data_IF_510087133527
#
_entry.id   IF_510087133527
#
_cell.length_a   1.000
_cell.length_b   1.000
_cell.length_c   1.000
_cell.angle_alpha   90.00
_cell.angle_beta   90.00
_cell.angle_gamma   90.00
#
_symmetry.space_group_name_H-M   'P 1'
#
loop_
_entity.id
_entity.type
_entity.pdbx_description
1 polymer ?
#
# COMPACT_ATOMS: atom_id res chain seq x y z
N UNK A 1 -27.27 18.28 19.04
CA UNK A 1 -25.97 17.67 17.96
C UNK A 1 -25.92 18.49 17.31
N UNK A 2 -24.52 18.88 17.44
CA UNK A 2 -23.75 20.35 16.79
C UNK A 2 -22.97 19.34 15.92
N UNK A 3 -23.27 19.45 14.50
CA UNK A 3 -22.25 19.51 13.82
C UNK A 3 -20.96 19.88 13.44
N UNK A 4 -19.80 19.66 13.88
CA UNK A 4 -18.57 20.38 13.61
C UNK A 4 -18.70 21.28 12.71
N UNK A 5 -18.49 21.93 12.21
CA UNK A 5 -19.15 22.77 11.36
C UNK A 5 -17.69 22.80 10.28
N UNK A 6 -18.21 22.40 9.17
CA UNK A 6 -17.20 21.90 8.09
C UNK A 6 -15.77 23.26 7.67
N UNK A 7 -15.43 23.30 9.05
CA UNK A 7 -13.99 24.43 8.87
C UNK A 7 -13.02 24.51 10.40
N UNK A 8 -12.59 23.75 11.50
CA UNK A 8 -11.98 23.62 11.90
C UNK A 8 -10.70 22.56 11.72
N UNK A 9 -9.76 23.22 12.22
CA UNK A 9 -8.16 22.98 11.30
C UNK A 9 -8.09 21.68 12.56
N UNK A 10 -8.28 20.62 11.81
CA UNK A 10 -7.53 19.55 12.67
C UNK A 10 -5.70 18.91 13.32
N UNK A 11 -5.10 18.87 14.12
CA UNK A 11 -4.32 18.46 14.12
C UNK A 11 -3.85 17.36 14.40
N UNK A 12 -3.06 16.43 13.20
CA UNK A 12 -3.15 14.90 13.02
C UNK A 12 -1.76 14.47 13.19
N UNK A 13 -1.77 13.33 13.98
CA UNK A 13 -0.47 12.66 14.60
C UNK A 13 -0.79 11.56 13.26
N UNK A 14 0.10 11.22 12.46
CA UNK A 14 0.14 10.31 12.02
C UNK A 14 1.60 9.06 11.78
N UNK A 15 1.31 7.94 11.98
CA UNK A 15 2.47 7.04 12.16
C UNK A 15 2.65 5.75 11.21
N UNK A 16 3.37 5.63 10.83
CA UNK A 16 3.35 4.47 9.75
C UNK A 16 4.94 4.39 9.73
N UNK A 17 5.26 3.15 8.56
CA UNK A 17 6.17 2.43 8.39
C UNK A 17 6.74 3.35 6.80
N UNK A 18 8.55 4.21 7.51
CA UNK A 18 8.53 5.18 6.07
C UNK A 18 9.35 4.44 4.60
N UNK A 19 8.72 3.52 4.25
CA UNK A 19 9.04 2.68 3.45
C UNK A 19 8.70 2.94 2.42
N UNK A 20 9.02 2.41 1.51
CA UNK A 20 8.57 2.35 -0.05
C UNK A 20 7.41 1.43 -0.10
N UNK A 21 6.77 0.57 0.86
CA UNK A 21 5.68 -0.30 0.82
C UNK A 21 4.70 0.40 1.18
N UNK A 22 3.74 -0.18 0.22
CA UNK A 22 2.43 0.27 -0.13
C UNK A 22 1.86 1.07 0.98
N UNK A 23 1.79 0.71 2.31
CA UNK A 23 1.46 0.97 3.87
C UNK A 23 1.22 2.77 3.43
N UNK A 24 3.21 2.60 3.59
CA UNK A 24 3.96 4.43 3.91
C UNK A 24 3.84 5.41 3.00
N UNK A 25 3.22 4.36 1.56
CA UNK A 25 2.96 5.52 0.72
C UNK A 25 1.46 5.94 0.86
N UNK A 26 0.73 5.19 1.11
CA UNK A 26 -0.76 5.55 1.38
C UNK A 26 -0.90 6.49 2.34
N UNK A 27 -0.05 6.37 3.49
CA UNK A 27 -0.24 7.08 5.04
C UNK A 27 0.39 8.38 4.47
N UNK A 28 1.44 8.51 3.77
CA UNK A 28 2.10 9.46 3.23
C UNK A 28 1.13 10.43 2.15
N UNK A 29 0.55 9.73 1.62
CA UNK A 29 -0.16 10.56 0.69
C UNK A 29 -1.69 11.26 1.19
N UNK A 30 -1.83 10.15 2.14
CA UNK A 30 -3.49 10.75 2.69
C UNK A 30 -2.71 12.28 3.63
N UNK A 31 -1.91 11.82 4.35
CA UNK A 31 -1.31 12.95 5.15
C UNK A 31 -1.03 14.18 4.53
N UNK A 32 -0.61 14.64 2.87
CA UNK A 32 0.01 15.31 2.32
C UNK A 32 -1.72 15.82 1.60
N UNK A 33 -2.82 15.20 1.54
CA UNK A 33 -3.67 15.42 1.19
C UNK A 33 -5.02 16.19 2.04
N UNK A 34 -4.51 15.39 3.70
CA UNK A 34 -4.93 16.52 4.62
C UNK A 34 -4.56 17.52 4.92
N UNK A 35 -3.26 17.80 4.74
CA UNK A 35 -2.34 19.00 4.57
C UNK A 35 -3.29 20.11 3.91
N UNK A 36 -3.31 19.41 2.69
CA UNK A 36 -3.81 20.47 1.36
C UNK A 36 -5.68 21.00 1.22
N UNK A 37 -6.26 20.34 2.79
CA UNK A 37 -7.67 21.08 3.12
C UNK A 37 -7.10 21.74 4.16
N UNK A 38 -5.92 22.23 4.77
CA UNK A 38 -5.79 22.72 5.91
C UNK A 38 -5.64 22.23 7.02
N UNK A 39 -5.64 20.82 6.94
CA UNK A 39 -4.82 20.24 9.04
C UNK A 39 -3.59 20.59 8.80
N UNK A 40 -3.69 20.28 9.85
CA UNK A 40 -2.14 20.33 10.24
C UNK A 40 -1.72 18.76 10.55
N UNK A 41 -0.86 18.48 10.04
CA UNK A 41 -0.25 16.69 10.00
C UNK A 41 1.48 16.82 10.73
N UNK A 42 1.52 15.66 11.35
CA UNK A 42 2.76 15.24 12.14
C UNK A 42 3.06 14.28 11.90
N UNK A 43 4.19 13.56 11.19
CA UNK A 43 4.44 12.47 10.76
C UNK A 43 5.67 12.33 12.15
N UNK A 44 5.16 10.95 12.65
CA UNK A 44 5.98 10.41 13.84
C UNK A 44 6.47 9.02 13.63
N UNK A 45 7.41 8.89 12.56
CA UNK A 45 8.37 7.81 12.35
C UNK A 45 9.91 7.79 12.46
N UNK A 46 10.46 6.78 12.75
CA UNK A 46 12.02 6.38 12.64
C UNK A 46 12.89 6.75 11.36
N UNK A 47 12.25 7.21 10.30
CA UNK A 47 12.97 7.69 8.93
C UNK A 47 11.94 9.31 8.24
N UNK A 48 12.51 9.38 7.50
CA UNK A 48 11.18 10.82 6.95
C UNK A 48 10.68 9.81 5.59
N UNK A 49 9.23 9.74 5.72
CA UNK A 49 8.17 8.60 5.10
C UNK A 49 8.83 8.95 3.28
N UNK A 50 9.14 8.49 2.38
CA UNK A 50 9.50 8.38 1.17
C UNK A 50 8.54 9.36 0.51
N UNK A 51 7.85 9.40 0.42
CA UNK A 51 7.04 9.97 -0.67
C UNK A 51 6.46 11.85 0.33
N UNK A 52 6.90 11.68 1.04
CA UNK A 52 6.99 13.44 2.10
C UNK A 52 7.58 14.08 0.90
N UNK A 53 8.53 14.17 0.08
CA UNK A 53 9.38 15.05 -0.39
C UNK A 53 10.07 15.92 0.19
N UNK A 54 10.35 17.54 -0.46
CA UNK A 54 10.86 18.20 0.57
C UNK A 54 9.65 19.39 1.49
N UNK A 55 9.83 20.54 1.34
CA UNK A 55 9.00 20.90 2.55
C UNK A 55 7.38 21.21 1.71
N UNK A 56 6.05 21.03 2.72
CA UNK A 56 4.90 21.20 2.04
C UNK A 56 4.14 22.10 3.93
N UNK A 57 3.61 23.20 3.50
CA UNK A 57 2.86 23.79 4.80
C UNK A 57 1.81 22.84 5.61
N UNK A 58 1.84 22.40 6.56
CA UNK A 58 0.89 22.53 7.26
C UNK A 58 1.47 20.60 7.55
N UNK A 59 2.73 20.42 6.96
CA UNK A 59 3.45 18.96 7.65
C UNK A 59 4.76 18.95 8.56
N UNK A 60 4.34 18.58 9.15
CA UNK A 60 5.50 18.64 10.34
C UNK A 60 6.40 16.79 10.66
N UNK A 61 7.29 16.86 10.65
CA UNK A 61 8.04 15.70 10.92
C UNK A 61 9.00 15.27 12.24
N UNK A 62 8.40 14.63 13.05
CA UNK A 62 9.16 13.94 14.43
C UNK A 62 9.72 12.75 14.34
N UNK A 63 10.80 12.68 14.46
CA UNK A 63 11.76 11.37 14.79
C UNK A 63 11.43 10.68 15.63
N UNK A 64 11.47 9.26 15.44
CA UNK A 64 11.70 8.69 16.64
C UNK A 64 13.18 8.17 16.62
N UNK A 65 13.97 8.17 17.43
CA UNK A 65 15.33 7.78 18.01
C UNK A 65 15.19 6.92 18.81
N UNK A 66 15.91 5.45 18.65
CA UNK A 66 16.18 4.59 19.24
C UNK A 66 17.90 4.52 19.96
N UNK A 67 17.90 5.11 21.21
CA UNK A 67 19.09 5.26 21.70
C UNK A 67 19.71 3.76 22.14
N UNK A 68 20.84 3.47 21.83
CA UNK A 68 21.67 2.12 21.72
C UNK A 68 21.68 2.03 23.05
N UNK A 69 21.24 1.48 23.77
CA UNK A 69 21.32 0.48 25.37
C UNK A 69 22.31 -0.71 25.41
N UNK A 70 23.68 -1.03 26.60
CA UNK A 70 24.09 -1.80 25.65
C UNK A 70 23.36 -3.29 26.51
N UNK A 71 22.48 -3.38 27.36
CA UNK A 71 21.84 -4.17 28.55
C UNK A 71 20.58 -4.10 26.85
N UNK A 72 19.88 -3.73 26.13
CA UNK A 72 19.16 -4.19 25.37
C UNK A 72 19.69 -4.81 24.38
N UNK A 73 19.40 -6.07 24.02
CA UNK A 73 19.46 -7.09 22.85
C UNK A 73 18.75 -6.35 21.83
N UNK A 74 17.72 -5.91 21.75
CA UNK A 74 16.70 -5.41 20.88
C UNK A 74 16.50 -4.16 21.58
N UNK A 75 16.25 -3.53 20.16
CA UNK A 75 16.22 -1.94 20.21
C UNK A 75 14.18 -1.22 20.92
N UNK A 76 14.11 -1.36 22.41
CA UNK A 76 12.78 -1.13 22.24
C UNK A 76 11.91 -0.12 21.56
N UNK A 77 11.90 -0.12 20.64
CA UNK A 77 11.33 0.52 19.68
C UNK A 77 9.60 0.90 20.17
N UNK A 78 8.64 0.03 20.29
CA UNK A 78 7.63 0.36 20.30
C UNK A 78 7.22 1.51 21.61
N UNK A 79 8.65 1.39 22.79
CA UNK A 79 8.69 2.20 23.89
C UNK A 79 9.17 3.48 24.01
N UNK A 80 9.91 3.69 22.74
CA UNK A 80 10.60 5.00 22.46
C UNK A 80 9.58 5.10 21.64
N UNK A 81 8.67 5.03 20.58
CA UNK A 81 7.54 5.34 19.65
C UNK A 81 6.05 5.94 20.53
N UNK A 82 5.76 4.84 21.39
CA UNK A 82 4.80 5.36 22.76
C UNK A 82 5.20 6.75 23.22
N UNK A 83 6.41 6.90 23.74
CA UNK A 83 6.79 8.32 24.69
C UNK A 83 6.85 8.99 23.60
N UNK A 84 7.29 9.66 22.02
CA UNK A 84 7.77 10.44 21.15
C UNK A 84 6.15 10.68 20.99
N UNK A 85 5.17 9.79 20.84
CA UNK A 85 3.51 10.23 20.25
C UNK A 85 2.80 10.74 22.09
N UNK A 86 3.40 10.88 23.01
CA UNK A 86 2.93 11.04 23.90
C UNK A 86 3.58 13.19 24.15
N UNK A 87 4.70 13.09 23.59
CA UNK A 87 5.56 14.52 23.76
C UNK A 87 4.95 15.23 22.48
N UNK A 88 4.90 14.69 21.34
CA UNK A 88 4.01 15.22 20.11
C UNK A 88 2.79 15.80 20.23
N UNK A 89 2.00 14.84 20.96
CA UNK A 89 0.40 15.45 21.27
C UNK A 89 0.61 16.34 22.38
N UNK A 90 1.39 16.20 23.31
CA UNK A 90 1.40 17.22 24.29
C UNK A 90 2.02 18.58 24.06
N UNK A 91 2.92 18.75 23.12
CA UNK A 91 3.56 20.04 22.63
C UNK A 91 3.10 20.91 21.65
N UNK A 92 2.04 19.91 20.36
CA UNK A 92 1.38 20.50 19.43
C UNK A 92 0.30 19.99 19.54
N UNK A 93 -0.60 19.97 21.01
CA UNK A 93 -2.24 19.93 21.45
C UNK A 93 -2.95 18.83 19.88
N UNK A 94 -2.12 17.47 19.27
CA UNK A 94 -2.88 16.61 17.99
C UNK A 94 -4.62 16.33 18.97
N UNK A 95 -5.38 16.16 18.12
CA UNK A 95 -6.57 16.05 18.29
C UNK A 95 -6.99 14.82 18.37
N UNK A 96 -6.22 13.55 17.64
CA UNK A 96 -5.68 12.41 17.36
C UNK A 96 -4.68 12.05 16.73
N UNK A 97 -4.72 10.40 16.85
CA UNK A 97 -3.63 9.85 16.53
C UNK A 97 -4.01 8.58 15.59
N UNK A 98 -3.64 9.39 14.18
CA UNK A 98 -4.07 7.93 12.81
C UNK A 98 -2.57 7.52 13.23
N UNK A 99 -2.66 5.51 13.02
CA UNK A 99 -1.65 4.68 13.24
C UNK A 99 -1.44 4.08 12.12
N UNK A 100 -1.09 3.34 11.72
CA UNK A 100 -1.17 2.01 10.34
C UNK A 100 -0.01 0.90 10.73
N UNK A 101 -1.28 -0.15 10.67
CA UNK A 101 -0.52 -1.14 11.75
C UNK A 101 -1.03 -1.79 12.37
N UNK A 102 -1.42 -2.63 13.44
CA UNK A 102 -1.77 -3.50 14.66
C UNK A 102 -0.38 -3.25 15.45
N UNK A 103 0.22 -3.72 15.00
CA UNK A 103 1.69 -4.03 15.77
C UNK A 103 3.01 -3.28 14.74
N UNK A 104 4.04 -2.59 15.37
CA UNK A 104 4.09 -1.65 16.60
C UNK A 104 3.09 -0.84 17.23
N UNK A 105 2.35 -0.32 15.79
CA UNK A 105 1.83 1.21 15.68
C UNK A 105 0.56 1.57 16.76
N UNK A 106 -0.24 0.41 16.58
CA UNK A 106 -1.43 0.53 17.39
C UNK A 106 -1.28 0.30 18.87
N UNK A 107 -0.39 -0.58 19.14
CA UNK A 107 0.02 -0.85 20.45
C UNK A 107 1.05 0.31 21.10
N UNK A 108 2.02 0.76 20.38
CA UNK A 108 2.26 1.85 21.12
C UNK A 108 1.33 3.08 20.99
N UNK A 109 0.18 3.74 20.19
CA UNK A 109 -0.39 4.52 20.71
C UNK A 109 -1.93 4.16 21.58
N UNK A 110 -2.32 3.50 21.90
CA UNK A 110 -2.88 2.78 22.83
C UNK A 110 -2.23 2.82 23.92
N UNK A 111 -0.92 2.85 24.39
CA UNK A 111 0.11 2.85 25.58
C UNK A 111 -0.07 4.30 25.51
N UNK A 112 0.31 5.25 25.16
CA UNK A 112 0.44 6.72 25.07
C UNK A 112 -0.62 7.02 25.37
N UNK A 113 -2.49 6.93 24.44
CA UNK A 113 -3.22 7.03 25.40
C UNK A 113 -3.55 6.80 26.32
N UNK A 114 -3.51 5.56 27.30
CA UNK A 114 -3.29 5.60 28.38
C UNK A 114 -2.67 6.78 29.22
N UNK A 115 -1.28 7.13 28.80
CA UNK A 115 -0.47 7.64 29.66
C UNK A 115 -1.15 9.35 29.56
N UNK A 116 -1.68 9.46 28.66
CA UNK A 116 -2.12 11.17 28.26
C UNK A 116 -3.26 11.17 29.40
N UNK A 117 -3.71 9.75 29.32
CA UNK A 117 -5.20 9.99 30.10
C UNK A 117 -5.13 10.56 31.62
N UNK A 118 -3.95 9.68 32.50
CA UNK A 118 -3.33 10.20 33.30
C UNK A 118 -3.29 11.50 33.55
N UNK A 119 -2.83 12.27 32.49
CA UNK A 119 -2.59 14.15 32.35
C UNK A 119 -3.95 14.74 32.35
N UNK A 120 -5.30 14.06 31.91
CA UNK A 120 -6.52 14.39 31.75
C UNK A 120 -6.46 14.76 30.02
N UNK A 121 -5.50 14.17 29.41
CA UNK A 121 -5.54 14.38 28.04
C UNK A 121 -6.25 13.00 27.33
N UNK A 122 -7.41 13.08 26.54
CA UNK A 122 -7.97 12.11 26.01
C UNK A 122 -8.09 13.05 24.51
N UNK A 123 -7.02 11.63 23.76
CA UNK A 123 -6.93 11.51 22.50
C UNK A 123 -7.44 10.10 21.43
N UNK A 124 -8.36 10.26 20.79
CA UNK A 124 -8.75 8.94 19.73
C UNK A 124 -7.75 8.47 18.99
N UNK A 125 -7.67 7.43 19.28
CA UNK A 125 -6.80 6.56 18.22
C UNK A 125 -7.37 5.97 16.98
N UNK A 126 -7.38 6.02 15.95
CA UNK A 126 -7.73 5.66 14.69
C UNK A 126 -6.42 4.84 14.35
N UNK A 127 -6.88 3.45 13.81
CA UNK A 127 -5.99 2.10 13.38
C UNK A 127 -6.50 1.98 11.84
N UNK A 128 -5.42 1.80 10.77
CA UNK A 128 -5.58 1.18 9.47
C UNK A 128 -5.24 -0.42 9.35
N UNK A 129 -5.54 -1.02 9.38
CA UNK A 129 -4.52 -2.46 9.04
C UNK A 129 -4.40 -2.79 7.52
N UNK A 130 -3.23 -3.50 6.93
CA UNK A 130 -2.88 -3.34 6.00
C UNK A 130 -2.41 -4.57 5.32
N UNK A 131 -2.47 -5.65 5.98
CA UNK A 131 -2.62 -6.96 5.95
C UNK A 131 -0.92 -7.90 6.94
N UNK A 132 -0.11 -7.38 6.04
CA UNK A 132 1.29 -8.19 6.58
C UNK A 132 1.28 -8.22 8.45
N UNK A 133 -0.03 -7.47 9.18
CA UNK A 133 0.40 -7.08 10.34
C UNK A 133 -0.92 -8.32 10.64
N UNK A 134 -1.67 -9.15 9.54
CA UNK A 134 -2.92 -9.56 10.51
C UNK A 134 -2.80 -10.95 9.45
N UNK A 135 -2.37 -11.00 8.52
CA UNK A 135 -2.28 -12.33 7.66
C UNK A 135 -0.75 -12.87 8.01
N UNK A 136 0.20 -12.30 8.25
CA UNK A 136 1.37 -12.82 8.31
C UNK A 136 1.96 -12.74 9.75
N UNK A 137 1.98 -11.52 10.54
CA UNK A 137 2.64 -11.96 12.14
C UNK A 137 1.57 -12.11 12.77
N UNK A 138 -0.17 -11.82 12.30
CA UNK A 138 -0.86 -12.58 12.97
C UNK A 138 -1.01 -14.10 12.93
N UNK A 139 -0.49 -15.02 12.34
CA UNK A 139 -0.45 -15.92 12.19
C UNK A 139 0.17 -16.30 13.51
N UNK A 140 1.63 -15.93 14.09
CA UNK A 140 1.86 -16.36 15.00
C UNK A 140 1.63 -16.25 16.26
N UNK A 141 1.24 -16.94 17.32
CA UNK A 141 0.22 -17.11 18.34
C UNK A 141 1.18 -15.97 19.52
N UNK A 142 2.30 -15.78 19.33
CA UNK A 142 3.18 -14.90 20.64
C UNK A 142 2.99 -13.36 20.01
N UNK A 143 2.13 -12.79 18.97
CA UNK A 143 1.48 -11.40 18.71
C UNK A 143 0.16 -11.18 18.77
N UNK A 144 -0.40 -12.90 18.82
CA UNK A 144 -1.99 -12.79 18.67
C UNK A 144 -2.35 -11.69 20.01
N UNK A 145 -2.38 -11.83 21.22
CA UNK A 145 -3.14 -11.27 22.53
C UNK A 145 -2.52 -9.76 22.47
N UNK A 146 -1.00 -9.44 21.76
CA UNK A 146 -1.07 -7.82 22.06
C UNK A 146 -1.95 -7.37 20.90
N UNK A 147 -2.17 -8.16 19.31
CA UNK A 147 -2.79 -7.17 18.16
C UNK A 147 -4.27 -7.46 18.46
N UNK A 148 -4.87 -8.73 19.08
CA UNK A 148 -6.63 -8.33 19.35
C UNK A 148 -6.88 -7.12 20.29
N UNK A 149 -5.74 -7.29 21.39
CA UNK A 149 -6.04 -6.08 22.05
C UNK A 149 -5.53 -4.70 21.72
N UNK A 150 -4.52 -4.36 21.11
CA UNK A 150 -4.90 -2.92 19.51
C UNK A 150 -5.49 -2.83 18.60
N UNK A 151 -6.12 -4.09 18.26
CA UNK A 151 -7.54 -3.46 17.48
C UNK A 151 -8.53 -3.21 18.11
N UNK A 152 -8.92 -3.80 19.27
CA UNK A 152 -10.27 -3.77 20.54
C UNK A 152 -10.34 -2.35 20.71
N UNK A 153 -8.68 -1.87 21.48
CA UNK A 153 -8.67 -0.52 22.65
C UNK A 153 -8.72 0.42 21.38
N UNK A 154 -8.59 0.42 20.21
CA UNK A 154 -8.13 1.94 19.29
C UNK A 154 -9.96 1.60 18.99
N UNK A 155 -10.32 3.34 18.69
CA UNK A 155 -11.79 4.04 18.55
C UNK A 155 -11.91 3.62 17.75
N UNK A 156 -11.25 3.67 16.63
CA UNK A 156 -12.43 3.26 15.21
C UNK A 156 -10.74 2.52 14.66
N UNK A 157 -10.93 1.68 13.91
CA UNK A 157 -10.39 0.36 13.15
C UNK A 157 -10.87 0.36 11.87
N UNK A 158 -10.28 0.36 10.90
CA UNK A 158 -9.98 0.11 9.09
C UNK A 158 -9.16 -0.78 8.63
N UNK A 159 -9.44 -0.74 7.73
CA UNK A 159 -8.69 -2.01 6.60
C UNK A 159 -9.12 -1.62 5.30
N UNK A 160 -7.97 -1.95 4.25
CA UNK A 160 -7.53 -1.56 3.34
C UNK A 160 -8.37 -2.12 1.56
N UNK A 161 -9.09 -3.23 2.86
CA UNK A 161 -10.10 -4.21 1.72
C UNK A 161 -11.21 -4.98 2.52
N UNK A 162 -12.42 -5.45 1.44
CA UNK A 162 -13.12 -6.60 2.29
C UNK A 162 -12.95 -7.79 2.42
N UNK A 163 -11.85 -8.19 2.26
CA UNK A 163 -11.11 -8.94 2.16
C UNK A 163 -10.62 -9.20 3.64
N UNK A 164 -9.44 -8.25 3.78
CA UNK A 164 -8.24 -8.15 4.70
C UNK A 164 -9.69 -7.90 6.32
N UNK A 165 -11.03 -7.26 6.07
CA UNK A 165 -11.98 -7.50 7.19
C UNK A 165 -11.83 -8.56 7.69
N UNK A 166 -12.48 -9.46 6.53
CA UNK A 166 -13.27 -10.94 6.98
C UNK A 166 -11.76 -11.55 7.66
N UNK A 167 -10.51 -11.58 6.98
CA UNK A 167 -9.89 -12.03 7.32
C UNK A 167 -9.20 -11.66 8.95
N UNK A 168 -9.33 -10.44 9.48
CA UNK A 168 -9.13 -9.50 10.75
C UNK A 168 -10.29 -11.10 11.73
N UNK A 169 -11.42 -10.79 11.48
CA UNK A 169 -12.69 -10.96 12.13
C UNK A 169 -12.33 -12.20 12.55
N UNK A 170 -11.75 -13.46 11.63
CA UNK A 170 -11.99 -14.69 11.33
C UNK A 170 -10.57 -15.19 12.27
N UNK A 171 -9.11 -14.14 12.48
CA UNK A 171 -8.49 -14.72 13.33
C UNK A 171 -8.27 -14.32 14.23
N UNK A 172 -8.58 -13.24 14.43
CA UNK A 172 -8.85 -12.66 16.17
C UNK A 172 -10.45 -12.07 16.33
N UNK A 173 -10.55 -12.21 17.80
CA UNK A 173 -11.28 -12.18 19.02
C UNK A 173 -12.07 -10.32 18.55
N UNK A 174 -12.03 -10.13 17.51
CA UNK A 174 -12.72 -8.89 17.45
C UNK A 174 -14.36 -7.89 17.80
N UNK A 175 -14.13 -7.08 18.67
CA UNK A 175 -15.39 -6.92 19.94
C UNK A 175 -16.24 -5.45 19.01
N UNK A 176 -15.75 -4.71 17.46
CA UNK A 176 -15.98 -3.67 17.33
C UNK A 176 -16.08 -3.84 15.82
N UNK A 177 -16.93 -2.75 15.27
CA UNK A 177 -17.16 -2.79 13.80
C UNK A 177 -15.96 -2.40 13.17
N UNK A 178 -15.47 -3.31 12.34
CA UNK A 178 -14.32 -2.49 11.21
C UNK A 178 -14.95 -1.98 9.74
N UNK A 179 -14.18 -0.86 9.57
CA UNK A 179 -14.93 -0.21 8.51
C UNK A 179 -13.55 -0.05 7.34
N UNK A 180 -14.15 -0.53 6.03
CA UNK A 180 -13.73 -0.87 4.98
C UNK A 180 -13.05 0.82 4.40
N UNK A 181 -12.27 0.89 4.44
CA UNK A 181 -11.48 2.08 3.72
C UNK A 181 -10.50 2.10 2.49
N UNK A 182 -10.98 1.60 1.22
CA UNK A 182 -9.65 1.31 0.43
C UNK A 182 -8.55 2.11 0.17
N UNK A 183 -7.36 1.65 -0.52
CA UNK A 183 -6.28 2.33 -0.48
C UNK A 183 -6.51 2.71 -1.98
N UNK A 184 -6.06 4.00 -1.98
CA UNK A 184 -5.86 4.85 -2.94
C UNK A 184 -5.12 5.56 -3.92
N UNK A 185 -5.16 5.82 -4.90
CA UNK A 185 -3.94 6.72 -5.57
C UNK A 185 -4.47 8.27 -5.84
N UNK A 186 -3.20 8.97 -5.96
CA UNK A 186 -3.21 10.80 -6.30
C UNK A 186 -3.23 10.46 -8.06
N UNK A 187 -4.24 11.23 -8.75
CA UNK A 187 -4.76 11.31 -10.20
C UNK A 187 -3.44 11.44 -10.70
N UNK A 188 -2.59 12.95 -10.61
CA UNK A 188 -1.71 14.11 -10.88
C UNK A 188 -0.17 13.54 -10.83
N UNK A 189 0.06 12.26 -10.41
CA UNK A 189 1.11 11.44 -10.20
C UNK A 189 1.18 10.79 -11.38
N UNK A 190 -0.01 10.04 -11.85
CA UNK A 190 -0.48 9.92 -13.22
C UNK A 190 -0.46 10.27 -14.68
N UNK A 191 -0.46 11.69 -14.65
CA UNK A 191 -0.65 12.30 -15.59
C UNK A 191 0.48 13.14 -16.59
N UNK A 192 1.98 12.68 -16.18
CA UNK A 192 3.23 12.83 -16.33
C UNK A 192 3.15 12.23 -17.89
N UNK A 193 3.81 12.49 -18.43
CA UNK A 193 4.40 11.89 -19.99
C UNK A 193 5.39 10.79 -19.56
N UNK A 194 5.35 9.96 -20.29
CA UNK A 194 6.01 8.24 -20.37
C UNK A 194 7.83 8.88 -20.69
N UNK A 195 8.56 7.90 -20.28
CA UNK A 195 10.12 8.42 -20.76
C UNK A 195 10.18 7.55 -22.11
N UNK A 196 10.07 8.14 -23.35
CA UNK A 196 9.46 7.06 -24.52
C UNK A 196 10.95 6.89 -25.21
N UNK A 197 12.18 7.56 -24.34
CA UNK A 197 13.26 7.31 -24.92
C UNK A 197 14.32 6.46 -24.10
N UNK A 198 13.52 6.00 -22.76
CA UNK A 198 13.57 4.74 -22.35
C UNK A 198 12.71 3.26 -22.24
N UNK A 199 11.66 3.60 -23.39
CA UNK A 199 11.04 2.72 -23.76
C UNK A 199 11.57 2.28 -25.03
N UNK A 200 11.60 3.17 -26.24
CA UNK A 200 12.55 3.05 -26.78
C UNK A 200 13.62 1.93 -27.04
N UNK A 201 14.78 2.32 -26.04
CA UNK A 201 15.52 1.51 -25.80
C UNK A 201 15.11 -0.22 -25.05
N UNK A 202 14.19 -0.40 -24.51
CA UNK A 202 13.67 -1.40 -23.84
C UNK A 202 12.66 -1.93 -24.61
N UNK A 203 12.46 -1.50 -25.65
CA UNK A 203 11.25 -2.22 -26.52
C UNK A 203 12.01 -1.55 -27.97
N UNK A 204 12.98 -1.67 -28.88
CA UNK A 204 13.22 -1.32 -29.60
C UNK A 204 12.60 -0.83 -30.82
N UNK A 205 11.76 -1.78 -31.39
CA UNK A 205 10.66 -2.42 -32.65
C UNK A 205 9.38 -2.19 -31.86
N UNK A 206 9.21 -1.13 -31.19
CA UNK A 206 7.50 -0.73 -30.48
C UNK A 206 7.01 -2.39 -29.96
N UNK A 207 7.86 -3.15 -29.55
CA UNK A 207 7.14 -4.55 -28.81
C UNK A 207 6.24 -4.26 -27.46
N UNK A 208 5.07 -4.64 -27.20
CA UNK A 208 4.34 -4.81 -26.09
C UNK A 208 5.81 -4.75 -24.81
N UNK A 209 5.25 -3.80 -24.02
CA UNK A 209 6.06 -4.12 -22.38
C UNK A 209 5.25 -4.39 -21.60
N UNK A 210 5.68 -6.15 -21.00
CA UNK A 210 5.15 -6.65 -20.01
C UNK A 210 5.58 -5.70 -18.41
N UNK A 211 5.15 -6.03 -17.37
CA UNK A 211 5.78 -5.53 -16.03
C UNK A 211 5.51 -5.71 -14.95
N UNK A 212 6.23 -6.25 -13.91
CA UNK A 212 6.48 -6.62 -12.85
C UNK A 212 7.16 -5.56 -11.75
N UNK A 213 6.12 -5.18 -10.79
CA UNK A 213 6.76 -4.34 -9.61
C UNK A 213 6.05 -5.31 -8.25
N UNK A 214 7.43 -5.29 -7.70
CA UNK A 214 7.25 -6.10 -6.21
C UNK A 214 8.67 -5.87 -5.22
N UNK A 215 8.51 -6.34 -4.09
CA UNK A 215 9.61 -6.54 -3.10
C UNK A 215 10.49 -7.94 -3.47
N UNK A 216 9.91 -9.18 -4.82
CA UNK A 216 10.55 -10.09 -4.58
C UNK A 216 10.73 -11.05 -3.88
N UNK A 217 9.76 -10.81 -3.06
CA UNK A 217 9.17 -12.16 -1.53
C UNK A 217 8.90 -13.65 -2.57
N UNK A 218 8.60 -14.49 -1.60
CA UNK A 218 8.36 -16.29 -2.41
C UNK A 218 6.57 -15.68 -2.67
N UNK A 219 5.56 -15.16 -1.68
CA UNK A 219 4.44 -14.64 -1.93
C UNK A 219 4.45 -14.11 -2.76
N UNK A 220 5.15 -13.65 -3.71
CA UNK A 220 5.08 -12.65 -5.04
C UNK A 220 5.33 -13.35 -6.63
N UNK A 221 5.71 -14.31 -5.79
CA UNK A 221 5.94 -15.36 -7.12
C UNK A 221 6.50 -15.11 -8.06
N UNK A 222 7.29 -14.19 -8.09
CA UNK A 222 8.38 -14.20 -9.70
C UNK A 222 8.86 -14.61 -10.27
N UNK A 223 8.93 -15.86 -9.82
CA UNK A 223 9.22 -16.88 -10.96
C UNK A 223 8.44 -17.33 -12.10
N UNK A 224 6.67 -17.32 -11.38
CA UNK A 224 5.71 -17.38 -12.01
C UNK A 224 5.74 -16.32 -13.08
N UNK A 225 5.91 -15.15 -13.05
CA UNK A 225 6.57 -13.76 -14.00
C UNK A 225 6.90 -14.11 -14.90
N UNK A 226 8.37 -14.80 -14.64
CA UNK A 226 8.86 -15.12 -15.51
C UNK A 226 8.67 -16.51 -17.02
N UNK A 227 7.70 -17.35 -16.24
CA UNK A 227 7.48 -18.58 -16.81
C UNK A 227 5.86 -18.11 -17.53
N UNK A 228 5.27 -16.89 -17.04
CA UNK A 228 4.02 -16.38 -18.10
C UNK A 228 4.65 -15.59 -19.19
N UNK A 229 6.02 -15.01 -19.01
CA UNK A 229 6.37 -13.83 -19.80
C UNK A 229 7.08 -14.99 -21.02
N UNK A 230 7.47 -16.52 -20.63
CA UNK A 230 8.54 -17.01 -21.75
C UNK A 230 7.30 -17.59 -22.79
N UNK A 231 6.38 -17.64 -21.85
CA UNK A 231 5.02 -18.22 -22.76
C UNK A 231 4.31 -17.58 -23.83
N UNK A 232 4.24 -16.11 -23.66
CA UNK A 232 4.02 -15.16 -24.22
C UNK A 232 4.96 -14.81 -25.27
N UNK A 233 6.12 -14.74 -25.04
CA UNK A 233 7.78 -14.13 -26.32
C UNK A 233 7.59 -15.37 -27.06
N UNK A 234 7.28 -16.76 -26.39
CA UNK A 234 7.40 -17.91 -27.25
C UNK A 234 6.33 -17.83 -28.64
N UNK A 235 5.37 -17.07 -28.90
CA UNK A 235 3.90 -16.62 -29.47
C UNK A 235 4.13 -15.18 -30.13
N UNK A 236 4.74 -14.27 -29.35
CA UNK A 236 4.62 -12.78 -29.99
C UNK A 236 5.86 -11.90 -29.10
N UNK A 237 6.58 -11.01 -30.44
CA UNK A 237 7.87 -9.91 -29.61
C UNK A 237 7.32 -9.79 -28.66
N UNK A 238 7.56 -9.30 -27.10
CA UNK A 238 7.21 -8.71 -25.96
C UNK A 238 8.55 -8.78 -25.31
N UNK A 239 8.60 -7.68 -24.52
CA UNK A 239 9.62 -7.42 -23.29
C UNK A 239 9.06 -7.19 -22.21
N UNK A 240 10.15 -7.52 -21.05
CA UNK A 240 9.30 -7.69 -19.59
C UNK A 240 10.66 -6.72 -19.00
N UNK A 241 10.00 -5.94 -17.99
CA UNK A 241 10.34 -5.29 -16.96
C UNK A 241 10.26 -5.53 -15.71
N UNK A 242 11.14 -6.16 -14.90
CA UNK A 242 10.91 -6.21 -13.56
C UNK A 242 11.70 -5.50 -12.43
N UNK A 243 10.78 -4.90 -11.60
CA UNK A 243 10.91 -4.04 -10.90
C UNK A 243 11.41 -4.04 -9.43
N UNK A 244 11.83 -3.90 -8.82
CA UNK A 244 12.38 -4.41 -7.28
C UNK A 244 13.17 -5.42 -7.53
N UNK A 245 13.49 -6.04 -6.35
CA UNK A 245 14.44 -6.62 -5.94
C UNK A 245 14.35 -7.09 -4.19
N UNK A 246 14.81 -8.57 -4.04
CA UNK A 246 13.95 -9.64 -3.00
C UNK A 246 14.66 -10.57 -2.83
N UNK A 247 14.80 -11.72 -2.17
CA UNK A 247 15.36 -12.64 -2.15
C UNK A 247 14.94 -13.89 -3.25
N UNK A 248 13.74 -14.05 -4.03
CA UNK A 248 13.45 -14.45 -5.30
C UNK A 248 14.09 -13.57 -6.19
N UNK A 249 15.06 -12.36 -6.48
CA UNK A 249 15.48 -12.59 -7.77
C UNK A 249 16.49 -13.49 -8.16
N UNK A 250 17.71 -13.98 -7.81
CA UNK A 250 18.11 -14.91 -8.04
C UNK A 250 17.05 -16.31 -8.87
N UNK A 251 16.41 -16.79 -7.95
CA UNK A 251 15.74 -17.93 -8.59
C UNK A 251 14.85 -17.45 -9.99
N UNK A 252 14.44 -15.96 -10.13
CA UNK A 252 14.38 -15.09 -11.30
C UNK A 252 15.01 -15.26 -12.94
N UNK A 253 16.52 -14.78 -12.30
CA UNK A 253 17.65 -14.63 -13.44
C UNK A 253 17.77 -15.52 -13.89
N UNK A 254 17.87 -17.11 -12.82
CA UNK A 254 18.16 -18.34 -12.96
C UNK A 254 17.13 -19.04 -14.17
N UNK A 255 16.01 -18.44 -13.69
CA UNK A 255 14.57 -19.15 -15.04
C UNK A 255 15.10 -18.22 -16.23
N UNK A 256 15.36 -17.46 -16.25
CA UNK A 256 15.30 -16.26 -17.57
C UNK A 256 16.45 -16.99 -18.10
N UNK A 257 17.65 -17.22 -17.53
CA UNK A 257 18.42 -18.54 -18.13
C UNK A 257 18.23 -19.94 -18.63
N UNK A 258 17.53 -20.41 -17.94
CA UNK A 258 16.78 -21.74 -18.30
C UNK A 258 15.77 -21.64 -19.29
N UNK A 259 15.32 -20.76 -19.49
CA UNK A 259 13.73 -20.64 -20.84
C UNK A 259 14.68 -20.03 -22.10
N UNK A 260 15.98 -19.83 -22.09
CA UNK A 260 16.61 -18.40 -23.03
C UNK A 260 15.62 -17.32 -23.03
N UNK A 261 15.49 -16.54 -22.28
CA UNK A 261 14.68 -15.27 -22.37
C UNK A 261 15.46 -13.73 -21.98
N UNK A 262 16.40 -14.00 -21.96
CA UNK A 262 17.34 -13.16 -20.49
C UNK A 262 17.44 -11.99 -21.43
N UNK A 263 17.71 -11.79 -23.17
CA UNK A 263 17.78 -10.63 -23.52
C UNK A 263 16.23 -9.86 -23.50
N UNK A 264 15.35 -10.45 -23.37
CA UNK A 264 14.00 -9.88 -23.38
C UNK A 264 13.57 -9.19 -22.09
N UNK A 265 14.25 -9.57 -20.74
CA UNK A 265 13.99 -9.34 -19.84
C UNK A 265 15.41 -8.58 -19.05
N UNK A 266 14.70 -7.24 -18.45
CA UNK A 266 15.19 -6.06 -18.02
C UNK A 266 14.79 -6.23 -16.57
N UNK A 267 15.67 -6.28 -15.32
CA UNK A 267 15.95 -5.84 -13.87
C UNK A 267 16.70 -4.52 -13.47
N UNK A 268 15.45 -3.97 -13.38
CA UNK A 268 15.91 -2.24 -12.83
C UNK A 268 16.08 -2.65 -11.60
N UNK A 269 16.25 -3.44 -10.47
CA UNK A 269 16.11 -3.33 -9.13
C UNK A 269 15.26 -2.33 -8.37
N UNK A 270 15.83 -1.62 -6.91
CA UNK A 270 14.63 -0.88 -6.14
C UNK A 270 14.42 0.64 -6.97
N UNK A 271 13.69 0.76 -7.33
CA UNK A 271 13.11 2.29 -7.81
C UNK A 271 12.84 3.54 -6.93
N UNK A 272 13.01 4.46 -6.98
CA UNK A 272 12.48 5.57 -6.16
C UNK A 272 10.44 5.43 -6.51
N UNK A 273 10.35 5.90 -7.61
CA UNK A 273 9.01 6.27 -7.74
C UNK A 273 8.87 5.03 -9.29
N UNK A 274 7.84 4.34 -8.60
CA UNK A 274 7.75 2.51 -9.85
C UNK A 274 6.48 3.50 -10.07
N UNK A 275 6.41 4.47 -10.72
CA UNK A 275 4.96 5.07 -12.04
C UNK A 275 6.23 5.20 -13.17
N UNK A 276 7.16 5.46 -13.36
CA UNK A 276 7.36 5.57 -14.19
C UNK A 276 7.86 4.61 -15.15
N UNK A 277 8.22 3.23 -14.87
CA UNK A 277 7.95 2.20 -15.07
C UNK A 277 6.37 1.78 -15.64
N UNK A 278 5.52 1.88 -15.00
CA UNK A 278 4.19 1.66 -15.40
C UNK A 278 3.68 2.51 -16.81
N UNK A 279 4.15 3.55 -16.48
CA UNK A 279 3.97 5.00 -17.56
C UNK A 279 4.18 4.26 -18.68
N UNK A 280 5.33 3.31 -19.04
CA UNK A 280 5.66 3.04 -20.35
C UNK A 280 5.34 1.56 -20.41
N UNK A 281 5.08 0.87 -19.35
CA UNK A 281 4.55 -0.41 -19.79
C UNK A 281 2.99 -0.82 -20.38
N UNK A 282 2.59 -2.05 -20.91
CA UNK A 282 1.19 -2.29 -21.46
C UNK A 282 0.28 -3.46 -21.17
N UNK A 283 1.18 -3.97 -20.04
CA UNK A 283 0.51 -4.85 -19.04
C UNK A 283 1.13 -5.10 -18.16
N UNK A 284 0.45 -5.32 -16.46
CA UNK A 284 1.18 -5.70 -15.32
C UNK A 284 1.08 -6.98 -14.86
N UNK A 285 1.98 -7.72 -14.43
CA UNK A 285 1.94 -9.04 -14.61
C UNK A 285 1.58 -9.45 -12.58
N UNK A 286 1.12 -9.39 -11.86
CA UNK A 286 0.89 -9.91 -10.94
C UNK A 286 0.13 -11.20 -10.03
N UNK A 287 1.16 -12.35 -10.45
CA UNK A 287 0.52 -13.22 -9.68
C UNK A 287 0.89 -14.08 -8.28
N UNK A 288 0.83 -13.01 -7.57
CA UNK A 288 0.87 -12.79 -5.99
C UNK A 288 0.01 -14.04 -5.24
N UNK A 289 0.35 -15.35 -4.50
CA UNK A 289 0.00 -15.90 -3.69
C UNK A 289 -1.10 -15.22 -2.39
N UNK A 290 -0.41 -14.30 -2.33
CA UNK A 290 -1.56 -13.49 -1.27
C UNK A 290 -1.62 -11.67 -1.42
N UNK A 291 -2.42 -10.62 -1.42
CA UNK A 291 -2.74 -9.93 -1.54
C UNK A 291 -3.42 -8.80 -0.68
N UNK A 292 -3.00 -8.20 0.12
CA UNK A 292 -4.28 -7.73 0.77
C UNK A 292 -5.35 -6.37 0.54
N UNK A 293 -4.77 -5.96 -0.76
CA UNK A 293 -5.32 -4.83 -1.71
C UNK A 293 -5.30 -4.79 -3.30
N UNK A 294 -3.59 -5.11 -3.34
CA UNK A 294 -3.06 -4.56 -4.51
C UNK A 294 -3.14 -3.00 -5.17
N UNK A 295 -2.27 -2.17 -4.44
CA UNK A 295 -1.93 -0.88 -4.60
C UNK A 295 -1.25 -1.12 -6.01
N UNK A 296 -0.52 -1.71 -6.00
CA UNK A 296 0.51 -1.98 -7.65
C UNK A 296 -0.61 -2.14 -8.85
N UNK A 297 -1.31 -3.37 -8.57
CA UNK A 297 -2.74 -2.92 -9.51
C UNK A 297 -3.42 -1.85 -9.33
N UNK A 298 -3.59 -1.32 -8.65
CA UNK A 298 -4.07 0.27 -8.55
C UNK A 298 -3.37 1.13 -9.49
N UNK A 299 -1.94 1.40 -8.85
CA UNK A 299 -1.26 2.25 -9.28
C UNK A 299 -1.16 1.83 -10.94
N UNK A 300 -0.78 0.79 -11.50
CA UNK A 300 -1.33 0.34 -12.77
C UNK A 300 -2.17 0.96 -13.81
N UNK A 301 -3.45 0.58 -13.15
CA UNK A 301 -4.77 1.20 -13.47
C UNK A 301 -4.79 2.73 -13.95
N UNK A 302 -4.03 3.22 -12.95
CA UNK A 302 -4.14 4.51 -13.00
C UNK A 302 -2.89 5.29 -14.24
N UNK A 303 -2.15 4.56 -14.02
CA UNK A 303 -1.17 4.52 -15.51
C UNK A 303 -1.70 3.83 -16.62
N UNK A 304 -2.81 3.67 -17.02
CA UNK A 304 -3.69 2.95 -18.17
C UNK A 304 -3.17 1.66 -18.27
N UNK A 305 -2.65 0.95 -17.51
CA UNK A 305 -2.07 -0.26 -17.92
C UNK A 305 -2.85 -1.28 -17.37
N UNK A 306 -3.32 -2.51 -17.92
CA UNK A 306 -4.58 -3.67 -17.51
C UNK A 306 -3.66 -4.34 -16.65
N UNK A 307 -4.31 -5.35 -16.02
CA UNK A 307 -3.83 -6.22 -14.83
C UNK A 307 -4.02 -7.39 -15.36
N UNK A 308 -3.02 -8.66 -15.20
CA UNK A 308 -3.37 -9.81 -15.46
C UNK A 308 -2.91 -10.38 -13.33
N UNK A 309 -3.52 -10.58 -12.54
CA UNK A 309 -3.67 -11.40 -11.45
C UNK A 309 -4.14 -12.59 -10.79
N UNK A 310 -3.55 -12.92 -9.78
CA UNK A 310 -4.75 -14.39 -8.96
C UNK A 310 -5.41 -13.70 -8.44
N UNK A 311 -6.69 -14.47 -8.48
CA UNK A 311 -7.77 -14.15 -7.75
C UNK A 311 -7.81 -14.59 -6.42
N UNK A 312 -7.07 -13.89 -5.42
CA UNK A 312 -6.79 -13.60 -4.20
C UNK A 312 -7.06 -12.74 -3.57
N UNK A 313 -7.36 -12.77 -2.07
CA UNK A 313 -7.14 -11.25 -1.34
C UNK A 313 -7.93 -10.11 -1.34
N UNK A 314 -7.57 -8.79 -1.59
CA UNK A 314 -7.80 -7.76 -1.89
C UNK A 314 -7.90 -7.55 -3.27
N UNK A 315 -7.35 -8.15 -4.25
CA UNK A 315 -7.27 -8.00 -6.07
C UNK A 315 -8.61 -8.07 -6.62
N UNK A 316 -9.55 -8.92 -6.37
CA UNK A 316 -11.08 -8.91 -7.16
C UNK A 316 -11.79 -7.40 -6.78
N UNK A 317 -11.01 -6.91 -5.99
CA UNK A 317 -11.84 -5.77 -5.33
C UNK A 317 -11.75 -4.37 -6.19
N UNK A 318 -9.92 -4.44 -6.90
CA UNK A 318 -9.49 -3.46 -7.70
C UNK A 318 -9.63 -4.12 -9.20
N UNK A 319 -9.13 -5.15 -9.57
CA UNK A 319 -9.13 -5.98 -10.51
C UNK A 319 -10.58 -6.27 -11.14
N UNK A 320 -10.98 -5.75 -12.18
CA UNK A 320 -11.97 -6.64 -12.54
C UNK A 320 -12.03 -7.70 -13.35
N UNK A 321 -12.38 -9.03 -13.16
CA UNK A 321 -12.64 -9.73 -14.99
C UNK A 321 -12.92 -9.78 -15.67
N UNK A 322 -12.10 -9.54 -17.01
CA UNK A 322 -12.26 -9.72 -17.98
C UNK A 322 -13.03 -8.05 -18.51
N UNK A 323 -12.60 -7.20 -17.55
CA UNK A 323 -12.94 -5.82 -17.81
C UNK A 323 -12.03 -5.25 -17.54
N UNK A 324 -11.61 -4.91 -16.31
CA UNK A 324 -9.81 -4.22 -16.90
C UNK A 324 -8.66 -5.07 -16.50
N UNK A 325 -8.84 -6.47 -16.76
CA UNK A 325 -7.73 -7.70 -17.09
C UNK A 325 -8.33 -8.63 -16.58
N UNK A 326 -7.76 -9.99 -16.01
CA UNK A 326 -8.03 -10.81 -15.86
C UNK A 326 -7.99 -11.19 -14.61
N UNK A 327 -8.46 -11.92 -13.70
CA UNK A 327 -8.00 -12.76 -12.66
C UNK A 327 -7.92 -14.67 -12.62
N UNK A 328 -6.73 -15.02 -12.17
CA UNK A 328 -6.96 -16.36 -12.60
C UNK A 328 -6.66 -17.33 -11.51
N UNK A 329 -6.56 -18.44 -11.11
CA UNK A 329 -5.89 -19.22 -9.74
C UNK A 329 -4.51 -18.92 -9.69
N UNK A 330 -4.27 -19.15 -8.53
CA UNK A 330 -2.51 -18.83 -7.87
C UNK A 330 -1.88 -20.24 -8.82
N UNK A 331 -1.15 -20.05 -9.68
CA UNK A 331 -0.08 -21.00 -10.41
C UNK A 331 -0.41 -20.99 -11.53
N UNK A 332 -1.67 -20.88 -11.73
CA UNK A 332 -2.21 -20.98 -13.12
C UNK A 332 -1.75 -20.02 -14.87
N UNK A 333 -0.24 -20.27 -14.83
CA UNK A 333 0.68 -19.66 -15.89
C UNK A 333 0.02 -20.02 -17.04
N UNK A 334 -0.63 -20.81 -17.20
CA UNK A 334 -0.87 -21.30 -19.17
C UNK A 334 -2.27 -19.92 -19.19
N UNK A 335 -3.39 -20.46 -17.81
CA UNK A 335 -4.19 -19.74 -18.81
C UNK A 335 -3.66 -17.50 -18.53
N UNK A 336 -3.07 -17.41 -17.56
CA UNK A 336 -2.36 -16.02 -17.33
C UNK A 336 -1.56 -15.86 -18.74
N UNK A 337 -0.65 -16.58 -19.35
CA UNK A 337 -0.53 -15.93 -20.57
C UNK A 337 -1.41 -16.04 -21.57
N UNK A 338 -2.62 -16.88 -21.77
CA UNK A 338 -3.49 -16.82 -22.74
C UNK A 338 -3.97 -15.69 -22.50
N UNK A 339 -4.28 -15.08 -21.37
CA UNK A 339 -5.20 -14.01 -21.35
C UNK A 339 -4.12 -12.75 -21.84
N UNK A 340 -2.92 -13.15 -21.27
CA UNK A 340 -1.52 -11.60 -21.74
C UNK A 340 -1.99 -11.37 -23.49
N UNK A 341 -2.02 -12.41 -24.15
CA UNK A 341 -2.13 -12.64 -25.29
C UNK A 341 -3.24 -12.37 -25.82
N UNK A 342 -3.85 -12.36 -25.39
CA UNK A 342 -5.32 -11.76 -25.32
C UNK A 342 -5.73 -10.33 -25.48
N UNK A 343 -5.18 -9.81 -24.23
CA UNK A 343 -5.01 -8.03 -23.98
C UNK A 343 -4.08 -7.41 -24.92
N UNK A 344 -3.31 -8.16 -25.62
CA UNK A 344 -2.23 -7.41 -25.77
C UNK A 344 -2.40 -7.64 -27.46
N UNK A 345 -3.87 -8.03 -27.85
CA UNK A 345 -4.11 -7.75 -28.85
C UNK A 345 -4.36 -6.54 -29.57
N UNK A 346 -4.01 -6.21 -30.59
CA UNK A 346 -4.22 -4.59 -31.49
C UNK A 346 -6.01 -4.17 -30.99
N UNK A 347 -6.78 -5.37 -31.11
CA UNK A 347 -8.16 -4.49 -30.99
C UNK A 347 -8.65 -4.55 -29.75
N UNK A 348 -8.04 -5.30 -28.82
CA UNK A 348 -8.28 -4.99 -27.42
C UNK A 348 -7.44 -3.88 -26.55
N UNK A 349 -6.02 -3.95 -26.19
CA UNK A 349 -5.57 -3.43 -25.63
C UNK A 349 -6.18 -1.86 -25.19
N UNK A 350 -6.47 -1.33 -26.56
CA UNK A 350 -6.85 0.09 -25.96
C UNK A 350 -7.82 0.53 -25.48
N UNK A 351 -9.36 -0.79 -24.90
CA UNK A 351 -10.47 -0.76 -24.42
C UNK A 351 -9.67 -1.13 -23.40
N UNK A 352 -8.50 -2.13 -22.90
CA UNK A 352 -8.52 -2.77 -21.29
C UNK A 352 -7.84 -1.17 -20.85
N UNK A 353 -7.05 -1.10 -21.63
CA UNK A 353 -6.23 -0.12 -20.88
C UNK A 353 -7.17 1.47 -20.50
N UNK A 354 -8.50 2.01 -21.56
CA UNK A 354 -9.27 2.87 -20.84
C UNK A 354 -10.01 2.44 -19.37
N UNK A 355 -10.75 0.77 -19.96
CA UNK A 355 -11.16 0.48 -18.98
C UNK A 355 -10.45 0.33 -17.35
N UNK A 356 -9.25 0.04 -17.80
CA UNK A 356 -8.45 -0.07 -16.09
C UNK A 356 -7.92 1.59 -15.46
N UNK A 357 -8.34 2.35 -16.31
CA UNK A 357 -7.88 3.81 -16.09
C UNK A 357 -9.17 4.63 -15.26
N UNK A 358 -10.01 4.22 -15.98
CA UNK A 358 -12.07 4.51 -15.50
C UNK A 358 -12.36 3.67 -13.94
N UNK A 359 -11.72 2.45 -14.14
CA UNK A 359 -11.69 1.70 -12.71
C UNK A 359 -10.80 2.36 -11.53
N UNK A 360 -9.65 3.06 -11.84
CA UNK A 360 -8.60 3.83 -11.18
C UNK A 360 -9.20 5.00 -10.42
N UNK A 361 -10.11 5.71 -11.82
CA UNK A 361 -11.08 6.81 -11.08
C UNK A 361 -11.94 6.68 -10.24
N UNK A 362 -11.85 6.02 -9.58
CA UNK A 362 -12.66 5.63 -8.44
C UNK A 362 -12.31 5.14 -7.26
N UNK A 363 -10.66 4.95 -7.10
CA UNK A 363 -9.95 4.69 -5.92
C UNK A 363 -9.31 5.96 -5.78
N UNK A 364 -9.76 7.53 -6.20
CA UNK A 364 -8.78 8.53 -6.11
C UNK A 364 -8.48 9.03 -4.74
N UNK A 365 -7.73 9.75 -4.24
CA UNK A 365 -7.63 10.11 -2.86
C UNK A 365 -8.92 11.31 -2.82
N UNK A 366 -9.21 11.95 -3.70
CA UNK A 366 -10.50 13.04 -3.71
C UNK A 366 -11.95 12.38 -3.27
N UNK A 367 -11.73 10.94 -3.71
CA UNK A 367 -12.94 10.30 -3.42
C UNK A 367 -13.21 9.13 -2.09
N UNK A 368 -12.00 8.99 -1.33
CA UNK A 368 -11.15 8.32 0.00
C UNK A 368 -11.15 9.26 0.98
N UNK A 369 -10.68 10.62 1.03
CA UNK A 369 -10.91 11.34 1.89
C UNK A 369 -12.21 12.15 2.75
N UNK A 370 -12.74 11.87 1.97
CA UNK A 370 -13.80 11.99 2.60
C UNK A 370 -14.26 11.38 4.16
N UNK A 371 -14.02 9.62 3.22
CA UNK A 371 -14.59 8.89 4.26
C UNK A 371 -13.77 8.49 5.68
N UNK A 372 -12.62 9.47 5.20
CA UNK A 372 -11.61 9.50 6.71
C UNK A 372 -11.73 10.68 7.58
N UNK A 373 -12.44 11.48 7.14
CA UNK A 373 -12.63 12.92 7.30
C UNK A 373 -14.16 12.83 8.84
N UNK A 374 -14.94 12.00 7.97
CA UNK A 374 -15.98 11.09 9.09
C UNK A 374 -15.89 10.19 9.87
N UNK A 375 -14.86 9.50 9.85
CA UNK A 375 -14.14 8.53 10.97
C UNK A 375 -13.44 9.56 12.01
N UNK A 376 -12.28 10.36 11.24
CA UNK A 376 -12.18 11.17 12.35
C UNK A 376 -13.40 11.92 13.33
N UNK A 377 -14.17 12.37 12.91
CA UNK A 377 -15.21 13.24 13.28
C UNK A 377 -16.05 12.13 14.34
N UNK A 378 -15.99 11.18 14.15
CA UNK A 378 -17.02 9.71 15.15
C UNK A 378 -15.95 9.62 15.73
N UNK A 379 -14.61 9.64 15.80
CA UNK A 379 -13.19 9.05 16.91
C UNK A 379 -13.56 10.15 17.88
N UNK A 380 -13.81 11.59 17.47
CA UNK A 380 -13.66 12.62 18.44
C UNK A 380 -14.56 12.32 18.88
N UNK A 381 -16.08 12.54 18.31
CA UNK A 381 -17.05 12.75 19.34
C UNK A 381 -16.95 11.56 20.34
N UNK A 382 -16.53 10.55 20.15
CA UNK A 382 -16.82 9.21 21.03
C UNK A 382 -15.77 10.06 22.68
N UNK A 383 -14.64 10.62 22.41
CA UNK A 383 -13.83 11.27 23.28
C UNK A 383 -14.85 11.65 24.28
N UNK A 384 -15.42 12.68 23.76
CA UNK A 384 -16.22 13.85 24.32
C UNK A 384 -17.53 13.50 25.02
N UNK A 385 -18.33 12.08 24.69
CA UNK A 385 -19.19 11.48 25.46
C UNK A 385 -18.48 11.28 26.92
#
# INVERSE_FOLDING_TARGET
MSKLSATSVLRIGIVCYPTFGGSGVVATELGKALASQGHEVHFITYNQPVRLGSFQPGVYYHEVEVSKYPLFEYPPYELVLTSKMVEVVQTHELNLLHVHYAIPHASAAVNAKRILAESGRNVPVITTLHGTDITLLGKDASFKPVITHAINTSDVVTTVSQSLKNDTERLFEVNKDIEVVHNFVSPRHYERRADLEFRSKLSPQGKPVLCHISNFRPVKRVTDVIEIFARVRARMEVALLMVGDGPERPHAEARCRELDVVDDVVFLGKVKNPIEPLLISDLLLLPSETESFGLVALEAMAASVPVISSNVGGLPEVNVHEETGFLRDVGDVDAMANDAMAILSPNALADFKQRAKDRAAEFTIERVLPRYLELYDRALQQVDS
#
